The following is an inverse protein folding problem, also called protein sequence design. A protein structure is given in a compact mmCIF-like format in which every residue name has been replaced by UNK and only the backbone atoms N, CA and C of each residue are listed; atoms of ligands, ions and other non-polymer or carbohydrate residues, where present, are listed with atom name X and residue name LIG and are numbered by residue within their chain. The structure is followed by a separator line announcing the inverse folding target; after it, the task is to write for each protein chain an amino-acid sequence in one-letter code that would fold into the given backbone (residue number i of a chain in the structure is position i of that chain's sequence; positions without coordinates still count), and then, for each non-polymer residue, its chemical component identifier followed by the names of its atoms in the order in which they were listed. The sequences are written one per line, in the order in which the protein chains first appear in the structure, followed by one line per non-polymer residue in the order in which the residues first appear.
data_IF_169182672577
#
_entry.id   IF_169182672577
#
_cell.length_a   1.000
_cell.length_b   1.000
_cell.length_c   1.000
_cell.angle_alpha   90.00
_cell.angle_beta   90.00
_cell.angle_gamma   90.00
#
_symmetry.space_group_name_H-M   'P 1'
#
loop_
_entity.id
_entity.type
_entity.pdbx_description
1 polymer ?
#
# COMPACT_ATOMS: atom_id res chain seq x y z
N UNK A 1 3.53 -25.79 -5.98
CA UNK A 1 2.71 -25.07 -5.80
C UNK A 1 2.60 -23.83 -5.02
N UNK A 2 2.91 -22.56 -5.89
CA UNK A 2 2.62 -20.80 -4.95
C UNK A 2 1.59 -21.77 -3.73
N UNK A 3 1.44 -20.89 -2.83
CA UNK A 3 0.60 -20.37 -2.39
C UNK A 3 0.00 -19.53 -2.71
N UNK A 4 -1.38 -19.00 -2.95
CA UNK A 4 -2.03 -17.89 -2.85
C UNK A 4 -1.53 -16.63 -1.88
N UNK A 5 -1.82 -15.97 -2.20
CA UNK A 5 -1.17 -14.70 -1.30
C UNK A 5 -2.43 -14.19 -0.82
N UNK A 6 -2.68 -14.47 0.43
CA UNK A 6 -3.31 -13.69 1.04
C UNK A 6 -3.49 -12.07 1.14
N UNK A 7 -4.67 -11.51 -0.40
CA UNK A 7 -4.79 -10.72 -1.28
C UNK A 7 -5.69 -9.71 -0.25
N UNK A 8 -6.48 -10.22 0.49
CA UNK A 8 -6.96 -9.68 1.41
C UNK A 8 -6.50 -8.84 2.70
N UNK A 9 -5.70 -9.08 2.93
CA UNK A 9 -4.45 -8.07 4.03
C UNK A 9 -3.82 -7.11 3.50
N UNK A 10 -4.10 -6.31 4.13
CA UNK A 10 -3.09 -4.98 4.20
C UNK A 10 -2.98 -4.08 5.11
N UNK A 11 -1.93 -3.53 5.96
CA UNK A 11 -1.48 -2.58 6.84
C UNK A 11 -2.02 -1.06 6.71
N UNK A 12 -2.11 -0.56 5.50
CA UNK A 12 -2.41 0.50 5.18
C UNK A 12 -3.50 0.62 4.13
N UNK A 13 -4.50 1.32 3.84
CA UNK A 13 -5.07 1.41 2.46
C UNK A 13 -4.89 3.34 2.54
N UNK A 14 -5.00 3.33 1.32
CA UNK A 14 -4.96 5.21 1.30
C UNK A 14 -5.85 5.39 -0.35
N UNK A 15 -6.85 5.82 0.50
CA UNK A 15 -7.81 6.15 -0.39
C UNK A 15 -8.05 8.01 -1.26
N UNK A 16 -7.67 8.04 -2.71
CA UNK A 16 -7.16 8.42 -3.65
C UNK A 16 -5.58 8.86 -3.93
N UNK A 17 -5.99 8.32 -5.29
CA UNK A 17 -4.94 8.61 -5.98
C UNK A 17 -3.98 10.16 -6.49
N UNK A 18 -4.58 11.33 -5.47
CA UNK A 18 -3.78 12.50 -6.12
C UNK A 18 -2.61 12.68 -5.29
N UNK A 19 -2.10 13.84 -5.71
CA UNK A 19 -0.67 14.34 -5.51
C UNK A 19 -0.54 13.71 -3.91
N UNK A 20 -1.18 13.76 -2.97
CA UNK A 20 -1.50 13.82 -1.37
C UNK A 20 -1.14 11.92 -1.37
N UNK A 21 -1.94 11.15 -1.96
CA UNK A 21 -1.99 9.95 -1.80
C UNK A 21 -1.63 9.51 -2.43
N UNK A 22 -0.50 10.02 -3.40
CA UNK A 22 0.58 9.19 -4.02
C UNK A 22 2.10 9.46 -3.46
N UNK A 23 1.97 11.01 -2.90
CA UNK A 23 3.25 11.48 -1.95
C UNK A 23 2.96 10.41 -0.99
N UNK A 24 1.95 10.50 0.00
CA UNK A 24 2.25 9.18 1.06
C UNK A 24 2.51 8.17 0.70
N UNK A 25 2.12 7.34 -0.18
CA UNK A 25 2.33 6.32 -0.38
C UNK A 25 3.70 5.91 -1.07
N UNK A 26 4.29 7.03 -1.61
CA UNK A 26 6.03 7.15 -1.61
C UNK A 26 6.76 7.09 -0.16
N UNK A 27 6.03 8.19 0.05
CA UNK A 27 7.24 8.33 1.83
C UNK A 27 6.97 7.58 3.02
N UNK A 28 5.80 6.37 2.50
CA UNK A 28 5.29 5.05 3.60
C UNK A 28 6.79 3.98 2.99
N UNK A 29 6.18 3.89 1.64
CA UNK A 29 7.14 2.53 1.19
C UNK A 29 8.77 3.25 0.96
N UNK A 30 9.14 4.02 1.48
CA UNK A 30 10.60 4.32 1.62
C UNK A 30 10.89 4.51 3.31
N UNK A 31 9.77 4.65 3.90
CA UNK A 31 10.50 4.92 5.28
C UNK A 31 10.08 3.23 6.22
N UNK A 32 9.21 2.35 5.73
CA UNK A 32 8.43 1.54 6.19
C UNK A 32 8.18 0.23 4.75
N UNK A 33 9.65 -0.09 4.95
CA UNK A 33 9.61 -1.39 3.70
C UNK A 33 8.86 -2.49 3.92
N UNK A 34 8.66 -2.84 5.42
CA UNK A 34 8.03 -3.70 5.99
C UNK A 34 5.85 -3.80 5.60
N UNK A 35 5.63 -2.50 5.42
CA UNK A 35 3.93 -2.62 5.57
C UNK A 35 3.44 -2.71 3.83
N UNK A 36 2.52 -3.30 4.14
CA UNK A 36 2.06 -4.04 2.97
C UNK A 36 1.12 -2.70 2.61
N UNK A 37 1.20 -1.65 1.62
CA UNK A 37 0.33 -0.73 1.25
C UNK A 37 -0.72 -0.84 -0.01
N UNK A 38 -2.05 -0.50 0.44
CA UNK A 38 -2.76 -0.76 -0.64
C UNK A 38 -3.00 0.70 -1.47
N UNK A 39 -3.51 1.15 -2.39
CA UNK A 39 -4.33 2.33 -2.77
C UNK A 39 -5.11 2.12 -3.58
N UNK A 40 -6.21 2.92 -3.73
CA UNK A 40 -7.46 2.74 -4.32
C UNK A 40 -8.12 4.42 -4.66
N UNK A 41 -8.23 4.16 -6.07
CA UNK A 41 -8.67 5.46 -6.51
C UNK A 41 -10.45 5.67 -7.27
#
# INVERSE_FOLDING_TARGET
MARAQDRTSVDIAIVGGGIVGLATAYALSGKHPELKLALFE
#
